data_IF_992540884597
#
_entry.id   IF_992540884597
#
_cell.length_a   1.000
_cell.length_b   1.000
_cell.length_c   1.000
_cell.angle_alpha   90.00
_cell.angle_beta   90.00
_cell.angle_gamma   90.00
#
_symmetry.space_group_name_H-M   'P 1'
#
loop_
_entity.id
_entity.type
_entity.pdbx_description
1 polymer ?
#
# COMPACT_ATOMS: atom_id res chain seq x y z
N UNK A 1 2.41 -7.46 0.06
CA UNK A 1 1.40 -8.41 0.82
C UNK A 1 1.96 -9.17 2.43
N UNK A 2 1.44 -9.10 3.06
CA UNK A 2 1.64 -9.27 4.16
C UNK A 2 0.59 -10.57 5.36
N UNK A 3 1.41 -10.76 6.09
CA UNK A 3 0.41 -11.74 7.23
C UNK A 3 0.02 -10.76 8.59
N UNK A 4 -1.40 -10.96 8.93
CA UNK A 4 -1.66 -10.72 10.42
C UNK A 4 -1.16 -11.15 11.40
N UNK A 5 -1.19 -10.87 12.55
CA UNK A 5 -1.22 -11.34 14.08
C UNK A 5 -1.76 -12.24 14.38
N UNK A 6 -3.46 -12.36 14.03
CA UNK A 6 -4.15 -13.27 13.95
C UNK A 6 -3.81 -14.68 13.27
N UNK A 7 -2.64 -14.65 11.82
CA UNK A 7 -2.82 -15.39 11.46
C UNK A 7 -4.02 -15.44 9.95
N UNK A 8 -4.09 -14.34 9.57
CA UNK A 8 -4.68 -14.13 7.81
C UNK A 8 -3.42 -13.75 7.43
N UNK A 9 -3.83 -14.06 6.07
CA UNK A 9 -3.00 -13.87 4.66
C UNK A 9 -3.65 -12.80 3.92
N UNK A 10 -2.88 -12.08 3.26
CA UNK A 10 -3.25 -10.54 2.71
C UNK A 10 -2.70 -11.41 1.41
N UNK A 11 -3.25 -11.71 0.28
CA UNK A 11 -2.99 -11.82 -0.82
C UNK A 11 -3.62 -11.50 -2.30
N UNK A 12 -2.31 -10.89 -3.22
CA UNK A 12 -3.37 -10.60 -4.78
C UNK A 12 -3.42 -11.56 -5.58
N UNK A 13 -4.85 -11.69 -5.74
CA UNK A 13 -5.35 -12.69 -7.15
C UNK A 13 -5.09 -11.56 -8.14
N UNK A 14 -5.40 -12.09 -9.56
CA UNK A 14 -5.50 -12.01 -11.13
C UNK A 14 -4.70 -10.75 -11.01
N UNK A 15 -3.41 -10.61 -10.75
CA UNK A 15 -2.04 -9.39 -11.04
C UNK A 15 -2.17 -9.54 -12.20
N UNK A 16 -2.10 -8.39 -12.79
CA UNK A 16 -2.16 -7.72 -14.10
C UNK A 16 -0.17 -7.59 -15.21
N UNK A 17 0.57 -7.94 -14.08
CA UNK A 17 2.06 -8.08 -14.36
C UNK A 17 2.34 -8.71 -13.18
N UNK A 18 2.78 -10.34 -13.95
CA UNK A 18 3.07 -11.09 -13.01
C UNK A 18 4.93 -11.42 -12.77
N UNK A 19 5.44 -10.69 -13.78
CA UNK A 19 7.12 -10.53 -13.76
C UNK A 19 7.25 -9.13 -13.63
N UNK A 20 7.01 -8.22 -13.05
CA UNK A 20 7.09 -6.83 -12.79
C UNK A 20 7.19 -6.22 -11.51
N UNK A 21 7.55 -5.35 -10.98
CA UNK A 21 7.45 -4.66 -9.70
C UNK A 21 6.10 -3.58 -9.73
N UNK A 22 5.75 -3.10 -10.88
CA UNK A 22 4.17 -2.54 -11.42
C UNK A 22 3.25 -3.69 -11.79
N UNK A 23 1.98 -3.51 -11.10
CA UNK A 23 0.96 -4.65 -11.18
C UNK A 23 0.01 -4.38 -10.03
N UNK A 24 -1.14 -3.96 -10.63
CA UNK A 24 -2.48 -4.41 -9.43
C UNK A 24 -2.91 -5.39 -9.55
N UNK A 25 -3.84 -5.78 -8.49
CA UNK A 25 -4.53 -7.12 -8.31
C UNK A 25 -6.05 -6.90 -7.76
N UNK A 26 -6.90 -7.98 -7.36
CA UNK A 26 -7.73 -8.13 -6.33
C UNK A 26 -7.17 -8.38 -5.11
N UNK A 27 -7.12 -7.49 -3.79
CA UNK A 27 -7.18 -7.99 -2.88
C UNK A 27 -7.74 -9.15 -2.40
N UNK A 28 -7.28 -10.25 -1.76
CA UNK A 28 -8.14 -11.30 -0.72
C UNK A 28 -7.20 -11.68 0.86
N UNK A 29 -8.11 -12.03 1.27
CA UNK A 29 -7.83 -12.71 2.52
C UNK A 29 -8.21 -13.89 2.63
N UNK A 30 -7.30 -14.68 3.41
CA UNK A 30 -7.09 -16.04 3.20
C UNK A 30 -6.55 -16.44 4.74
N UNK A 31 -7.66 -17.69 5.65
CA UNK A 31 -7.10 -17.95 6.76
C UNK A 31 -5.53 -18.98 6.52
N UNK A 32 -4.91 -18.25 7.22
CA UNK A 32 -3.21 -19.41 7.54
C UNK A 32 -3.64 -20.72 7.40
N UNK A 33 -4.93 -20.82 8.36
CA UNK A 33 -4.87 -22.53 7.77
C UNK A 33 -5.25 -23.35 6.72
N UNK A 34 -5.49 -22.36 5.69
CA UNK A 34 -5.73 -22.81 4.43
C UNK A 34 -7.28 -22.04 4.17
N UNK A 35 -7.85 -22.08 3.09
CA UNK A 35 -9.14 -22.13 2.46
C UNK A 35 -9.56 -21.43 1.40
N UNK A 36 -10.25 -21.43 0.76
CA UNK A 36 -10.93 -20.24 -0.58
C UNK A 36 -11.02 -18.69 0.07
N UNK A 37 -9.80 -18.09 -1.45
CA UNK A 37 -9.76 -16.75 -0.84
C UNK A 37 -10.67 -15.83 -0.75
N UNK A 38 -11.12 -15.27 0.05
CA UNK A 38 -12.36 -14.03 0.01
C UNK A 38 -11.82 -12.58 -0.50
N UNK A 39 -12.00 -12.24 -1.75
CA UNK A 39 -11.89 -11.18 -1.89
C UNK A 39 -12.23 -9.72 -1.19
N UNK A 40 -11.63 -8.72 -1.25
CA UNK A 40 -11.82 -7.42 -0.69
C UNK A 40 -11.94 -6.18 -1.68
N UNK A 41 -11.19 -6.21 -2.59
CA UNK A 41 -11.62 -4.52 -3.21
C UNK A 41 -10.14 -5.05 -4.14
N UNK A 42 -10.12 -4.31 -5.52
CA UNK A 42 -9.64 -4.48 -6.88
C UNK A 42 -9.08 -3.49 -7.23
N UNK A 43 -8.05 -3.55 -8.22
CA UNK A 43 -6.94 -2.45 -8.56
C UNK A 43 -5.51 -2.50 -7.37
N UNK A 44 -5.09 -3.61 -6.59
CA UNK A 44 -4.75 -2.88 -5.06
C UNK A 44 -3.04 -2.93 -5.93
N UNK A 45 -2.32 -2.42 -5.43
CA UNK A 45 -0.63 -2.35 -5.45
C UNK A 45 0.04 -2.63 -4.44
N UNK A 46 -0.34 -2.19 -3.32
CA UNK A 46 0.22 -2.56 -2.19
C UNK A 46 -0.64 -2.29 -1.17
N UNK A 47 -0.36 -3.74 -0.18
CA UNK A 47 -1.51 -3.66 1.26
C UNK A 47 -0.40 -3.93 2.48
N UNK A 48 -0.82 -3.59 3.40
CA UNK A 48 -0.43 -3.67 5.03
C UNK A 48 -1.02 -3.74 5.81
N UNK A 49 -1.00 -4.59 7.00
CA UNK A 49 -2.08 -4.69 8.37
C UNK A 49 -2.32 -4.43 8.80
N UNK A 50 -2.92 -3.48 9.80
CA UNK A 50 -3.30 -2.86 11.19
C UNK A 50 -2.31 -3.53 11.82
N UNK A 51 -2.21 -2.79 13.25
CA UNK A 51 -1.56 -3.97 14.57
C UNK A 51 -1.87 -4.82 15.01
N UNK A 52 -3.14 -4.34 15.00
CA UNK A 52 -4.69 -5.62 15.12
C UNK A 52 -4.99 -6.57 14.26
N UNK A 53 -4.32 -6.53 13.13
CA UNK A 53 -4.70 -7.45 11.86
C UNK A 53 -6.19 -7.63 12.00
N UNK A 54 -6.88 -6.59 12.17
CA UNK A 54 -8.44 -6.41 11.71
C UNK A 54 -8.82 -6.06 10.31
N UNK A 55 -8.19 -5.16 9.91
CA UNK A 55 -8.11 -4.16 8.29
C UNK A 55 -6.79 -3.53 7.96
N UNK A 56 -6.90 -3.45 6.56
CA UNK A 56 -5.76 -3.54 6.07
C UNK A 56 -5.75 -1.93 5.52
N UNK A 57 -4.84 -1.10 5.30
CA UNK A 57 -4.47 -0.28 4.27
C UNK A 57 -3.87 -0.30 2.78
N UNK A 58 -4.26 0.07 1.98
CA UNK A 58 -4.28 -0.56 0.87
C UNK A 58 -3.84 0.64 -0.04
N UNK A 59 -2.63 0.33 -1.00
CA UNK A 59 -2.52 1.71 -1.84
C UNK A 59 -3.44 0.70 -3.38
N UNK A 60 -4.44 1.70 -4.28
CA UNK A 60 -4.99 1.56 -5.46
C UNK A 60 -4.60 2.18 -6.37
N UNK A 61 -4.12 1.71 -7.50
CA UNK A 61 -4.01 2.27 -8.84
C UNK A 61 -5.61 3.26 -9.11
N UNK A 62 -5.42 4.53 -9.42
CA UNK A 62 -6.38 5.56 -9.81
C UNK A 62 -7.01 5.46 -10.87
N UNK A 63 -6.55 4.75 -12.05
CA UNK A 63 -5.93 4.90 -13.50
C UNK A 63 -5.47 6.40 -13.81
N UNK A 64 -5.09 5.79 -14.90
CA UNK A 64 -4.41 7.06 -15.80
C UNK A 64 -2.89 6.87 -16.14
N UNK A 65 -2.51 5.26 -17.35
CA UNK A 65 -1.41 5.51 -17.82
C UNK A 65 -1.38 6.40 -18.93
N UNK A 66 -0.46 7.44 -18.52
CA UNK A 66 0.56 7.85 -19.89
C UNK A 66 1.01 7.24 -20.58
N UNK A 67 1.09 7.10 -21.42
CA UNK A 67 2.41 6.49 -22.91
C UNK A 67 3.51 6.81 -22.21
N UNK A 68 3.65 7.76 -21.32
CA UNK A 68 5.11 8.28 -20.99
C UNK A 68 5.59 7.96 -19.59
N UNK A 69 4.72 7.20 -18.74
CA UNK A 69 4.43 7.04 -17.70
C UNK A 69 4.11 5.60 -17.21
N UNK A 70 5.30 4.57 -16.89
CA UNK A 70 5.10 3.66 -16.28
C UNK A 70 4.34 3.88 -14.55
N UNK A 71 4.15 5.05 -14.33
CA UNK A 71 3.99 5.31 -12.92
C UNK A 71 2.51 5.33 -13.01
N UNK A 72 1.33 5.35 -12.57
CA UNK A 72 -0.20 5.07 -12.38
C UNK A 72 -0.26 6.39 -11.26
N UNK A 73 -1.13 7.15 -11.23
CA UNK A 73 -1.69 8.19 -10.14
C UNK A 73 -2.42 6.94 -9.17
N UNK A 74 -1.81 7.00 -7.72
CA UNK A 74 -2.77 6.23 -6.55
C UNK A 74 -3.01 6.87 -5.55
N UNK A 75 -3.98 5.88 -5.02
CA UNK A 75 -4.50 6.66 -3.73
C UNK A 75 -4.67 5.68 -2.62
N UNK A 76 -3.89 6.08 -1.56
CA UNK A 76 -3.83 5.43 -0.26
C UNK A 76 -4.98 5.53 0.80
N UNK A 77 -5.81 3.99 0.57
CA UNK A 77 -6.94 4.15 1.36
C UNK A 77 -6.77 3.07 2.71
N UNK A 78 -7.14 3.70 4.21
CA UNK A 78 -7.87 2.80 5.16
C UNK A 78 -8.61 3.22 6.35
N UNK A 79 -9.48 2.39 6.45
CA UNK A 79 -9.55 1.08 6.02
C UNK A 79 -9.88 1.17 4.30
N UNK A 80 -10.12 0.23 3.53
CA UNK A 80 -10.76 0.35 2.33
C UNK A 80 -11.81 0.69 2.04
N UNK A 81 -11.98 1.78 0.94
CA UNK A 81 -13.10 2.98 0.55
C UNK A 81 -12.97 3.92 1.15
N UNK A 82 -12.14 4.06 2.47
CA UNK A 82 -12.00 5.58 3.02
C UNK A 82 -10.50 6.34 2.22
N UNK A 83 -10.20 7.14 1.61
CA UNK A 83 -8.87 7.85 0.97
C UNK A 83 -8.52 8.65 2.31
N UNK A 84 -7.29 8.45 2.28
CA UNK A 84 -6.66 9.06 3.32
C UNK A 84 -5.48 9.95 2.23
N UNK A 85 -5.05 9.51 1.38
CA UNK A 85 -3.90 10.41 0.33
C UNK A 85 -4.50 9.86 -0.68
N UNK A 86 -3.99 10.62 -1.81
CA UNK A 86 -4.05 10.67 -3.98
C UNK A 86 -2.69 11.30 -4.04
N UNK A 87 -2.01 10.55 -4.72
CA UNK A 87 -1.23 11.25 -5.78
C UNK A 87 -1.16 10.67 -7.18
N UNK A 88 -0.68 11.89 -7.97
CA UNK A 88 -0.24 11.68 -9.00
C UNK A 88 1.05 10.89 -9.90
N UNK A 89 1.90 10.66 -8.70
CA UNK A 89 2.40 8.90 -8.76
C UNK A 89 2.65 8.21 -7.97
N UNK A 90 2.85 6.90 -8.23
CA UNK A 90 3.05 5.91 -7.52
C UNK A 90 3.20 5.70 -6.14
N UNK A 91 2.54 5.30 -5.44
CA UNK A 91 2.74 4.73 -4.25
C UNK A 91 3.21 3.46 -4.07
N UNK A 92 4.43 3.16 -2.88
CA UNK A 92 4.95 2.00 -2.49
C UNK A 92 5.55 1.68 -1.17
N UNK A 93 6.05 0.82 -1.30
CA UNK A 93 6.60 0.28 0.45
C UNK A 93 5.42 0.61 1.45
N UNK A 94 4.27 0.39 1.33
CA UNK A 94 3.29 1.19 2.64
C UNK A 94 3.62 0.59 3.66
N UNK A 95 3.19 1.06 4.87
CA UNK A 95 3.93 -0.17 6.25
C UNK A 95 2.91 0.77 7.31
N UNK A 96 2.64 0.10 7.97
CA UNK A 96 1.85 0.63 9.19
C UNK A 96 2.73 1.24 10.09
N UNK A 97 2.68 1.98 11.24
CA UNK A 97 3.84 2.14 12.17
C UNK A 97 3.47 0.60 13.88
N UNK A 98 4.11 0.23 14.20
CA UNK A 98 3.87 -0.84 15.17
C UNK A 98 2.81 -0.39 15.71
N UNK A 99 2.49 1.19 16.67
CA UNK A 99 1.47 1.87 17.23
C UNK A 99 0.15 1.90 16.50
N UNK A 100 -0.10 1.43 15.13
CA UNK A 100 -1.16 2.10 14.29
C UNK A 100 -1.57 2.96 14.35
N UNK A 101 -0.74 4.35 14.95
CA UNK A 101 -1.19 5.69 15.05
C UNK A 101 -1.44 6.46 13.60
N UNK A 102 0.35 5.66 13.04
CA UNK A 102 0.92 6.18 11.21
C UNK A 102 1.11 5.19 10.64
N UNK A 103 0.92 5.60 9.27
CA UNK A 103 1.19 5.27 8.01
C UNK A 103 2.49 5.48 6.83
N UNK A 104 3.37 5.14 6.92
CA UNK A 104 4.85 5.36 6.18
C UNK A 104 4.56 4.30 4.50
N UNK A 105 5.22 5.73 3.69
CA UNK A 105 4.75 5.21 2.19
C UNK A 105 6.35 5.94 1.48
N UNK A 106 6.27 5.20 0.75
CA UNK A 106 7.44 6.30 -0.53
C UNK A 106 6.39 6.43 -2.04
N UNK A 107 6.60 8.00 -2.39
CA UNK A 107 6.23 7.86 -3.42
C UNK A 107 6.87 8.32 -4.81
N UNK A 108 6.64 7.99 -5.88
CA UNK A 108 7.76 7.85 -6.90
C UNK A 108 8.50 7.06 -7.12
N UNK A 109 9.36 6.49 -7.97
CA UNK A 109 10.22 6.01 -8.82
C UNK A 109 12.14 6.18 -8.58
N UNK A 110 11.62 7.30 -8.78
CA UNK A 110 12.99 8.18 -9.43
C UNK A 110 12.82 9.52 -8.46
N UNK A 111 13.60 10.13 -7.94
CA UNK A 111 13.85 11.34 -7.06
C UNK A 111 12.62 10.91 -5.78
N UNK A 112 12.44 10.14 -5.30
CA UNK A 112 11.14 9.46 -4.24
C UNK A 112 11.21 10.21 -3.28
N UNK A 113 10.35 10.36 -2.52
CA UNK A 113 9.66 10.79 -1.27
C UNK A 113 9.44 10.32 -0.02
N UNK A 114 10.11 9.89 1.46
CA UNK A 114 9.11 9.47 2.14
C UNK A 114 8.18 10.45 2.64
N UNK A 115 6.63 9.85 2.83
CA UNK A 115 5.75 10.63 3.74
C UNK A 115 5.42 9.77 4.69
N UNK A 116 4.90 10.35 5.88
CA UNK A 116 4.12 9.86 7.04
C UNK A 116 3.22 10.64 6.99
N UNK A 117 1.58 9.58 7.54
CA UNK A 117 0.39 10.09 7.44
C UNK A 117 -0.26 9.64 9.07
N UNK A 118 -0.45 10.62 9.59
CA UNK A 118 -1.31 10.68 10.92
C UNK A 118 -2.94 9.90 10.97
N UNK A 119 -2.75 8.32 10.77
CA UNK A 119 -4.15 7.81 10.18
C UNK A 119 -5.51 8.54 10.88
N UNK A 120 -5.21 8.58 12.04
CA UNK A 120 -6.91 9.70 13.07
C UNK A 120 -6.88 10.81 12.26
N UNK A 121 -5.95 11.67 12.25
CA UNK A 121 -6.13 13.23 11.54
C UNK A 121 -5.88 13.51 10.05
N UNK A 122 -5.48 12.45 9.23
CA UNK A 122 -5.21 12.14 7.96
C UNK A 122 -3.91 13.17 7.70
N UNK A 123 -3.31 13.84 8.77
CA UNK A 123 -2.37 15.04 8.19
C UNK A 123 -0.82 14.50 7.87
N UNK A 124 -0.01 14.83 6.92
CA UNK A 124 0.59 14.51 6.26
C UNK A 124 2.06 15.26 6.84
N UNK A 125 3.43 15.10 6.73
CA UNK A 125 4.70 14.75 7.00
C UNK A 125 5.52 14.56 5.88
N UNK A 126 6.19 15.03 5.04
CA UNK A 126 7.46 14.63 4.82
C UNK A 126 8.84 14.39 5.24
N UNK A 127 9.76 13.44 5.59
CA UNK A 127 11.03 12.75 6.04
C UNK A 127 11.73 13.01 5.35
N UNK A 128 12.21 12.95 4.21
CA UNK A 128 12.77 12.61 3.00
C UNK A 128 12.33 13.26 1.70
N UNK A 129 13.20 14.08 0.64
CA UNK A 129 12.40 14.20 -0.77
C UNK A 129 13.78 14.79 -1.27
N UNK A 130 13.68 14.20 -2.80
CA UNK A 130 14.19 14.50 -3.92
C UNK A 130 15.24 13.07 -3.73
N UNK A 131 15.26 12.43 -3.08
CA UNK A 131 16.47 10.84 -2.83
C UNK A 131 16.38 10.45 -4.05
N UNK A 132 17.25 9.52 -4.71
CA UNK A 132 17.34 9.50 -5.91
C UNK A 132 16.45 7.84 -5.93
N UNK A 133 16.54 6.89 -5.03
CA UNK A 133 16.06 5.73 -5.18
C UNK A 133 15.33 5.67 -3.65
N UNK A 134 14.39 4.99 -2.99
CA UNK A 134 14.34 4.19 -1.90
C UNK A 134 13.36 3.51 -2.45
N UNK A 135 13.78 1.80 -2.24
CA UNK A 135 13.23 0.79 -2.76
C UNK A 135 12.25 0.36 -1.38
N UNK A 136 12.39 0.34 0.03
CA UNK A 136 11.70 -0.11 1.11
C UNK A 136 11.95 0.41 2.20
N UNK A 137 11.52 0.96 3.58
CA UNK A 137 11.14 0.88 4.49
C UNK A 137 10.45 -0.07 5.35
N UNK A 138 11.38 0.16 7.06
CA UNK A 138 10.40 -0.29 8.11
C UNK A 138 10.72 0.60 9.35
N UNK A 139 9.61 0.25 10.24
CA UNK A 139 9.53 0.95 11.55
C UNK A 139 10.60 0.46 12.53
N UNK A 140 11.25 1.39 13.42
CA UNK A 140 11.58 0.88 14.54
C UNK A 140 10.25 -0.01 15.21
N UNK A 141 10.98 -0.74 15.86
CA UNK A 141 9.78 -1.80 17.14
C UNK A 141 9.15 -0.99 17.51
#
# INVERSE_FOLDING_TARGET
>A
LAISKEGELAVALKKTNLFGTVGSGTLARVPMTGGSPRELVEAVSAADWNPAGTDLAVVRDAGGTSPESAISAARLEFPPGKVLYESSNGIQSLRFSPKGDRLAFVEGVSRGALFVIDVARGTRTILVKDWPVIDSLAWHP
#
